data_IF_952575534966
#
_entry.id   IF_952575534966
#
_cell.length_a   1.000
_cell.length_b   1.000
_cell.length_c   1.000
_cell.angle_alpha   90.00
_cell.angle_beta   90.00
_cell.angle_gamma   90.00
#
_symmetry.space_group_name_H-M   'P 1'
#
loop_
_entity.id
_entity.type
_entity.pdbx_description
1 polymer ?
#
# COMPACT_ATOMS: atom_id res chain seq x y z
N UNK A 1 42.99 43.57 -22.78
CA UNK A 1 43.37 42.31 -22.40
C UNK A 1 42.48 41.13 -22.20
N UNK A 2 42.64 39.86 -22.70
CA UNK A 2 42.01 38.86 -22.70
C UNK A 2 40.25 38.59 -22.69
N UNK A 3 39.91 38.27 -24.62
CA UNK A 3 39.02 37.66 -24.73
C UNK A 3 38.65 36.00 -24.17
N UNK A 4 37.51 35.74 -24.18
CA UNK A 4 37.57 34.27 -23.24
C UNK A 4 37.34 33.28 -24.79
N UNK A 5 38.50 32.22 -24.19
CA UNK A 5 39.14 31.17 -25.08
C UNK A 5 37.26 29.89 -24.96
N UNK A 6 37.12 29.89 -25.98
CA UNK A 6 36.41 28.51 -26.38
C UNK A 6 36.94 27.28 -26.01
N UNK A 7 36.61 26.79 -25.18
CA UNK A 7 36.74 25.29 -25.05
C UNK A 7 35.57 23.95 -26.48
N UNK A 8 36.84 24.00 -27.16
CA UNK A 8 35.83 22.50 -28.49
C UNK A 8 36.50 21.50 -27.14
N UNK A 9 35.41 20.81 -27.35
CA UNK A 9 35.47 19.26 -26.87
C UNK A 9 35.24 18.38 -28.14
N UNK A 10 36.39 17.79 -28.50
CA UNK A 10 36.45 16.50 -29.45
C UNK A 10 35.73 15.23 -29.37
N UNK A 11 34.99 14.89 -30.03
CA UNK A 11 34.75 13.50 -30.10
C UNK A 11 35.22 13.16 -30.94
N UNK A 12 35.85 11.72 -30.38
CA UNK A 12 36.87 10.79 -30.72
C UNK A 12 35.41 9.32 -31.00
N UNK A 13 34.84 9.36 -32.02
CA UNK A 13 33.96 8.16 -32.62
C UNK A 13 34.97 7.35 -32.81
N UNK A 14 34.92 5.91 -32.20
CA UNK A 14 35.58 4.95 -32.25
C UNK A 14 34.51 3.63 -32.85
N UNK A 15 35.04 3.36 -34.04
CA UNK A 15 33.94 2.59 -35.20
C UNK A 15 34.95 1.45 -35.18
N UNK A 16 34.00 0.23 -34.70
CA UNK A 16 34.33 -1.24 -34.64
C UNK A 16 33.64 -2.00 -35.80
N UNK A 17 34.18 -2.34 -36.71
CA UNK A 17 33.85 -2.99 -37.88
C UNK A 17 33.96 -4.82 -37.36
N UNK A 18 32.97 -5.21 -37.38
CA UNK A 18 33.52 -6.66 -37.34
C UNK A 18 32.61 -7.13 -38.68
N UNK A 19 33.93 -7.95 -39.12
CA UNK A 19 33.75 -8.67 -40.60
C UNK A 19 33.03 -10.12 -40.15
N UNK A 20 32.21 -10.57 -40.78
CA UNK A 20 31.45 -11.93 -41.13
C UNK A 20 32.62 -12.56 -41.67
N UNK A 21 32.74 -14.00 -41.64
CA UNK A 21 33.41 -15.07 -42.31
C UNK A 21 32.50 -16.28 -42.24
N UNK A 22 31.52 -16.88 -43.11
CA UNK A 22 31.05 -17.85 -43.39
C UNK A 22 32.08 -18.76 -44.13
N UNK A 23 32.10 -19.85 -43.31
CA UNK A 23 32.42 -21.02 -44.34
C UNK A 23 31.22 -22.19 -44.14
N UNK A 24 30.68 -22.59 -45.00
CA UNK A 24 29.71 -23.92 -45.71
C UNK A 24 30.59 -24.99 -45.29
N UNK A 25 30.60 -26.43 -45.02
CA UNK A 25 30.82 -27.27 -44.83
C UNK A 25 29.70 -28.57 -44.66
N UNK A 26 29.12 -29.04 -45.52
CA UNK A 26 28.45 -30.34 -46.22
C UNK A 26 29.39 -31.76 -45.43
N UNK A 27 29.24 -32.79 -45.01
CA UNK A 27 28.01 -33.38 -44.61
C UNK A 27 28.26 -34.62 -43.95
N UNK A 28 26.81 -35.69 -44.01
CA UNK A 28 27.01 -37.43 -43.79
C UNK A 28 26.98 -38.16 -42.52
N UNK A 29 26.11 -38.01 -42.04
CA UNK A 29 25.53 -39.41 -41.20
C UNK A 29 25.59 -40.73 -42.52
N UNK A 30 26.00 -41.68 -41.48
CA UNK A 30 24.84 -42.97 -40.98
C UNK A 30 25.88 -43.77 -39.79
N UNK A 31 24.35 -43.97 -39.30
CA UNK A 31 24.03 -44.79 -37.99
C UNK A 31 23.81 -46.53 -38.61
N UNK A 32 24.30 -47.53 -37.45
CA UNK A 32 23.68 -47.80 -36.66
C UNK A 32 23.84 -48.47 -35.45
N UNK A 33 23.35 -48.95 -34.49
CA UNK A 33 23.11 -50.30 -33.42
C UNK A 33 23.68 -50.39 -32.84
N UNK A 34 23.39 -50.68 -31.34
CA UNK A 34 22.20 -51.33 -30.57
C UNK A 34 22.47 -51.27 -29.23
N UNK A 35 21.35 -51.43 -28.55
CA UNK A 35 21.52 -52.36 -27.35
C UNK A 35 21.30 -51.63 -25.62
N UNK A 36 20.75 -51.46 -25.20
CA UNK A 36 21.14 -51.72 -23.40
C UNK A 36 19.37 -50.72 -22.89
N UNK A 37 18.98 -52.00 -22.69
CA UNK A 37 17.60 -51.51 -21.75
C UNK A 37 17.91 -51.34 -20.23
N UNK A 38 17.21 -50.62 -20.01
CA UNK A 38 17.27 -50.22 -18.28
C UNK A 38 15.96 -49.81 -17.72
N UNK A 39 15.76 -51.01 -16.63
CA UNK A 39 14.12 -51.31 -16.29
C UNK A 39 13.79 -50.44 -15.17
N UNK A 40 12.30 -49.60 -14.80
CA UNK A 40 11.60 -48.93 -14.47
C UNK A 40 11.53 -49.99 -13.22
N UNK A 41 11.67 -49.00 -12.00
CA UNK A 41 11.85 -49.65 -10.56
C UNK A 41 11.55 -48.54 -9.47
N UNK A 42 10.42 -48.03 -8.93
CA UNK A 42 9.92 -47.75 -7.90
C UNK A 42 8.64 -48.29 -7.69
N UNK A 43 7.77 -48.23 -6.09
CA UNK A 43 8.26 -48.03 -5.03
C UNK A 43 8.33 -49.34 -4.07
N UNK A 44 9.07 -49.01 -2.42
CA UNK A 44 8.21 -49.47 -1.44
C UNK A 44 8.78 -48.68 -0.35
N UNK A 45 8.65 -47.99 1.16
CA UNK A 45 7.51 -47.93 1.67
C UNK A 45 8.46 -49.37 3.08
N UNK A 46 9.06 -48.62 3.87
CA UNK A 46 9.33 -49.19 5.16
C UNK A 46 8.59 -47.90 6.16
N UNK A 47 8.15 -47.92 7.34
CA UNK A 47 7.69 -47.62 8.32
C UNK A 47 8.48 -47.02 9.41
N UNK A 48 8.30 -46.90 10.60
CA UNK A 48 8.19 -46.95 12.18
C UNK A 48 9.03 -46.91 12.97
N UNK A 49 9.64 -46.25 13.96
CA UNK A 49 8.41 -45.59 15.07
C UNK A 49 8.79 -44.17 15.32
N UNK A 50 7.34 -44.23 16.06
CA UNK A 50 6.67 -43.01 17.09
C UNK A 50 7.59 -43.00 18.39
N UNK A 51 7.91 -42.08 19.19
CA UNK A 51 7.44 -41.24 20.35
C UNK A 51 7.27 -40.21 20.62
N UNK A 52 6.20 -39.76 21.76
CA UNK A 52 5.58 -38.93 22.07
C UNK A 52 6.67 -38.23 22.59
N UNK A 53 5.57 -36.56 22.25
CA UNK A 53 5.66 -35.42 24.13
C UNK A 53 5.71 -34.28 23.41
N UNK A 54 4.39 -33.26 24.00
CA UNK A 54 4.38 -31.76 23.57
C UNK A 54 4.70 -30.93 25.02
N UNK A 55 5.94 -30.41 25.14
CA UNK A 55 6.46 -29.48 26.23
C UNK A 55 5.00 -27.86 26.44
N UNK A 56 4.16 -28.31 27.42
CA UNK A 56 3.33 -26.58 27.60
C UNK A 56 4.29 -26.60 29.05
N UNK A 57 4.59 -24.84 29.12
CA UNK A 57 4.83 -25.10 29.95
C UNK A 57 3.81 -23.44 30.05
N UNK A 58 3.01 -23.44 31.05
CA UNK A 58 1.84 -22.01 31.41
C UNK A 58 3.01 -20.94 32.24
N UNK A 59 2.48 -19.48 32.84
CA UNK A 59 2.35 -19.64 34.43
C UNK A 59 1.27 -19.09 34.49
N UNK A 60 0.76 -19.46 35.72
CA UNK A 60 0.20 -18.42 36.44
C UNK A 60 -0.98 -17.55 36.96
N UNK A 61 -2.01 -18.70 37.21
CA UNK A 61 -3.39 -17.90 37.78
C UNK A 61 -2.60 -16.97 38.78
N UNK A 62 -3.35 -16.18 39.11
CA UNK A 62 -3.35 -15.20 40.67
C UNK A 62 -5.08 -15.13 40.68
N UNK A 63 -5.49 -15.65 42.06
CA UNK A 63 -6.77 -15.43 42.25
C UNK A 63 -7.08 -14.52 42.70
N UNK A 64 -7.75 -13.77 43.63
CA UNK A 64 -8.27 -12.60 44.57
C UNK A 64 -10.04 -12.79 44.72
N UNK A 65 -9.45 -12.99 45.80
CA UNK A 65 -11.30 -14.10 46.73
C UNK A 65 -12.51 -13.25 46.68
N UNK A 66 -13.59 -14.35 46.49
CA UNK A 66 -14.79 -13.73 46.60
C UNK A 66 -15.44 -13.10 47.89
N UNK A 67 -15.98 -12.13 48.12
CA UNK A 67 -17.06 -12.11 49.27
C UNK A 67 -17.87 -11.07 49.02
N UNK A 68 -19.02 -12.04 48.72
CA UNK A 68 -20.63 -12.19 49.22
C UNK A 68 -21.19 -11.66 50.17
N UNK A 69 -21.93 -10.29 50.81
CA UNK A 69 -23.32 -10.29 50.94
C UNK A 69 -23.72 -8.71 51.11
N UNK A 70 -25.23 -8.55 51.25
CA UNK A 70 -25.85 -7.62 51.98
C UNK A 70 -26.81 -6.68 50.85
N UNK A 71 -27.72 -7.54 50.99
CA UNK A 71 -29.05 -6.80 50.13
C UNK A 71 -29.61 -5.99 51.63
N UNK A 72 -29.92 -4.93 51.58
CA UNK A 72 -30.75 -4.12 52.47
C UNK A 72 -31.43 -3.29 52.06
N UNK A 73 -32.71 -3.79 51.54
CA UNK A 73 -34.32 -3.10 51.95
C UNK A 73 -34.13 -2.35 53.11
N UNK A 74 -34.91 -1.21 52.52
CA UNK A 74 -35.58 0.16 53.73
C UNK A 74 -36.19 0.96 53.37
N UNK A 75 -37.57 1.12 53.05
CA UNK A 75 -38.52 2.23 53.10
C UNK A 75 -38.22 3.28 53.14
N UNK A 76 -39.40 3.59 52.10
CA UNK A 76 -40.24 4.59 51.85
C UNK A 76 -40.80 5.54 53.00
N UNK A 77 -40.45 6.95 53.27
CA UNK A 77 -40.99 7.58 54.42
C UNK A 77 -41.61 8.98 53.25
N UNK A 78 -42.74 8.89 53.46
CA UNK A 78 -43.59 9.75 52.78
C UNK A 78 -43.35 10.97 54.07
N UNK A 79 -43.33 12.19 53.95
CA UNK A 79 -43.57 13.36 54.69
C UNK A 79 -44.31 14.56 53.68
N UNK A 80 -45.59 15.02 53.97
CA UNK A 80 -46.02 15.63 53.22
C UNK A 80 -45.91 17.35 53.51
N UNK A 81 -46.52 18.22 52.83
CA UNK A 81 -46.81 20.05 52.87
C UNK A 81 -45.42 20.58 53.30
N UNK A 82 -46.23 22.03 52.44
CA UNK A 82 -47.14 22.58 51.93
C UNK A 82 -46.44 23.49 50.88
N UNK A 83 -47.88 24.31 50.09
CA UNK A 83 -47.87 24.61 48.87
C UNK A 83 -47.24 25.85 49.50
N UNK A 84 -46.13 26.66 48.64
CA UNK A 84 -46.25 27.90 48.40
C UNK A 84 -46.47 28.61 46.90
N UNK A 85 -46.82 29.57 46.43
CA UNK A 85 -47.11 30.49 45.76
C UNK A 85 -46.01 30.94 45.42
N UNK A 86 -45.44 30.60 44.00
CA UNK A 86 -44.24 31.37 43.28
C UNK A 86 -44.55 31.73 41.91
N UNK A 87 -45.25 32.90 41.57
CA UNK A 87 -44.86 33.75 40.16
C UNK A 87 -44.10 33.48 39.16
N UNK A 88 -45.62 33.59 38.28
CA UNK A 88 -45.51 33.51 36.27
C UNK A 88 -43.90 33.89 36.26
N UNK A 89 -42.92 32.93 35.68
CA UNK A 89 -41.94 33.18 34.82
C UNK A 89 -42.43 33.03 33.16
N UNK A 90 -42.37 34.26 32.49
CA UNK A 90 -42.41 34.19 31.39
C UNK A 90 -41.32 33.23 30.93
N UNK A 91 -42.10 32.23 30.40
CA UNK A 91 -41.17 31.16 28.87
C UNK A 91 -40.47 32.04 27.65
N UNK A 92 -39.31 32.20 27.97
CA UNK A 92 -38.82 32.58 26.28
C UNK A 92 -39.18 31.39 25.19
N UNK A 93 -40.35 32.06 24.20
CA UNK A 93 -40.09 31.12 23.33
C UNK A 93 -39.43 30.59 22.71
N UNK A 94 -38.60 29.49 22.84
CA UNK A 94 -37.18 29.43 21.74
C UNK A 94 -37.65 29.19 20.57
N UNK A 95 -37.58 29.76 19.58
CA UNK A 95 -37.46 29.87 17.83
C UNK A 95 -36.43 28.85 17.40
N UNK A 96 -36.39 27.66 17.53
CA UNK A 96 -35.56 26.33 16.81
C UNK A 96 -35.07 27.25 15.56
N UNK A 97 -34.43 27.85 15.22
CA UNK A 97 -33.86 27.99 13.25
C UNK A 97 -33.13 26.13 13.05
N UNK A 98 -33.81 26.08 12.11
CA UNK A 98 -33.50 24.75 11.33
C UNK A 98 -31.97 24.80 11.59
N UNK A 99 -31.11 24.22 12.11
CA UNK A 99 -29.50 24.23 11.82
C UNK A 99 -29.66 23.21 10.26
N UNK A 100 -29.09 24.12 9.61
CA UNK A 100 -29.07 23.83 8.10
C UNK A 100 -27.78 22.87 7.75
N UNK A 101 -27.89 21.37 7.37
CA UNK A 101 -26.91 20.71 7.20
C UNK A 101 -25.62 21.19 6.68
N UNK A 102 -24.23 21.20 6.93
CA UNK A 102 -23.67 21.98 5.76
C UNK A 102 -23.25 21.02 4.29
N UNK A 103 -23.06 22.08 3.90
CA UNK A 103 -23.27 21.29 2.56
C UNK A 103 -21.89 20.88 2.53
N UNK A 104 -21.94 20.00 1.57
CA UNK A 104 -20.44 18.65 1.22
C UNK A 104 -19.92 19.46 1.03
N UNK A 105 -18.20 19.72 1.54
CA UNK A 105 -17.24 20.40 1.30
C UNK A 105 -17.00 19.51 -0.72
N UNK A 106 -17.16 20.32 -1.52
CA UNK A 106 -16.94 20.39 -3.22
C UNK A 106 -15.16 20.35 -3.33
N UNK A 107 -14.53 20.88 -2.35
CA UNK A 107 -13.18 20.98 -2.55
C UNK A 107 -12.25 21.53 -1.65
N UNK A 108 -11.31 21.35 -1.30
CA UNK A 108 -10.04 21.44 -0.36
C UNK A 108 -9.63 22.45 -0.91
N UNK A 109 -8.33 23.57 -0.54
CA UNK A 109 -7.75 24.48 -0.91
C UNK A 109 -6.49 23.63 -1.48
N UNK A 110 -5.68 23.69 -2.47
CA UNK A 110 -4.80 23.46 -3.13
C UNK A 110 -3.37 23.00 -1.93
N UNK A 111 -2.62 22.07 -1.84
CA UNK A 111 -1.55 22.26 -0.70
C UNK A 111 -0.45 23.12 -1.40
N UNK A 112 0.09 24.23 -0.69
CA UNK A 112 1.00 25.25 -1.06
C UNK A 112 2.04 24.63 -0.98
N UNK A 113 3.28 24.73 -1.71
CA UNK A 113 4.76 24.45 -2.19
C UNK A 113 5.23 24.88 -0.60
N UNK A 114 5.66 23.54 -0.31
CA UNK A 114 6.65 23.83 0.92
C UNK A 114 8.14 23.10 0.71
N UNK A 115 9.24 23.28 0.55
CA UNK A 115 10.39 22.45 0.71
C UNK A 115 10.35 21.93 -0.75
N UNK A 116 11.35 20.20 -0.67
CA UNK A 116 11.14 18.87 -1.41
C UNK A 116 9.31 19.04 -1.82
N UNK A 117 10.20 19.09 -3.10
CA UNK A 117 8.38 18.18 -3.70
C UNK A 117 8.65 16.92 -4.86
N UNK A 118 7.85 15.97 -5.05
CA UNK A 118 8.03 14.99 -5.75
C UNK A 118 8.16 15.63 -7.59
N UNK A 119 8.30 14.42 -8.42
CA UNK A 119 8.65 15.11 -9.78
C UNK A 119 7.28 15.82 -10.59
N UNK A 120 6.64 15.12 -9.95
CA UNK A 120 5.00 15.67 -10.92
C UNK A 120 3.95 16.00 -9.11
N UNK A 121 3.58 17.04 -8.82
CA UNK A 121 2.96 18.30 -8.35
C UNK A 121 1.26 17.85 -8.10
N UNK A 122 0.87 18.04 -9.58
CA UNK A 122 -0.69 17.72 -9.55
C UNK A 122 -0.55 17.02 -11.03
N UNK A 123 -0.76 15.60 -10.56
CA UNK A 123 -1.20 14.62 -11.60
C UNK A 123 -2.43 14.76 -12.33
N UNK A 124 -2.56 14.71 -13.84
CA UNK A 124 -3.74 14.44 -14.23
C UNK A 124 -4.20 12.99 -13.56
N UNK A 125 -5.16 12.96 -12.71
CA UNK A 125 -6.04 11.87 -12.06
C UNK A 125 -7.25 12.14 -12.68
N UNK A 126 -8.31 10.70 -12.83
CA UNK A 126 -9.27 10.73 -13.47
C UNK A 126 -10.05 11.50 -12.40
N UNK A 127 -11.45 11.75 -12.59
CA UNK A 127 -12.27 12.88 -11.93
C UNK A 127 -13.17 11.73 -10.76
N UNK A 128 -13.69 12.53 -9.78
CA UNK A 128 -14.41 11.31 -9.23
C UNK A 128 -15.29 11.43 -9.46
N UNK A 129 -16.24 9.94 -9.03
CA UNK A 129 -17.73 9.78 -9.92
C UNK A 129 -18.75 9.42 -8.11
N UNK A 130 -19.62 9.88 -8.87
CA UNK A 130 -20.46 9.93 -7.31
C UNK A 130 -20.70 10.54 -5.95
N UNK A 131 -21.12 10.43 -4.91
CA UNK A 131 -20.91 10.59 -3.83
C UNK A 131 -19.84 9.89 -2.89
N UNK A 132 -19.12 10.99 -1.53
CA UNK A 132 -18.52 9.86 -0.90
C UNK A 132 -17.03 9.40 -1.21
N UNK A 133 -16.42 8.55 -0.83
CA UNK A 133 -15.35 7.56 -1.77
C UNK A 133 -15.76 6.85 -3.03
N UNK A 134 -17.32 6.17 -2.86
CA UNK A 134 -17.76 5.55 -4.04
C UNK A 134 -16.38 4.35 -3.97
N UNK A 135 -16.27 3.10 -3.08
CA UNK A 135 -15.80 2.21 -3.14
C UNK A 135 -15.88 1.12 -3.80
N UNK A 136 -15.37 0.95 -4.24
CA UNK A 136 -15.85 -0.59 -5.33
C UNK A 136 -14.48 -1.51 -5.93
N UNK A 137 -15.10 -3.13 -4.91
CA UNK A 137 -13.93 -4.01 -5.93
C UNK A 137 -14.46 -4.88 -6.73
N UNK A 138 -13.62 -5.16 -7.67
CA UNK A 138 -14.14 -6.16 -8.59
C UNK A 138 -12.98 -6.86 -9.16
N UNK A 139 -13.10 -7.35 -10.17
CA UNK A 139 -12.14 -8.36 -11.11
C UNK A 139 -11.68 -7.29 -11.82
N UNK A 140 -10.20 -7.42 -12.05
CA UNK A 140 -9.23 -6.70 -13.10
C UNK A 140 -9.89 -6.39 -14.65
N UNK A 141 -10.14 -4.91 -15.31
CA UNK A 141 -10.86 -5.32 -16.68
C UNK A 141 -9.79 -5.45 -17.27
N UNK A 142 -10.35 -5.67 -18.66
CA UNK A 142 -9.44 -6.94 -19.59
C UNK A 142 -8.70 -5.92 -20.43
N UNK A 143 -8.92 -5.01 -20.17
CA UNK A 143 -7.88 -3.43 -20.76
C UNK A 143 -6.96 -2.88 -19.48
N UNK A 144 -7.26 -3.17 -18.42
CA UNK A 144 -6.18 -2.98 -17.31
C UNK A 144 -5.09 -4.02 -17.51
N UNK A 145 -5.84 -5.33 -16.98
CA UNK A 145 -4.52 -6.67 -17.11
C UNK A 145 -3.80 -6.51 -18.04
N UNK A 146 -4.07 -6.17 -19.32
CA UNK A 146 -3.33 -6.21 -20.63
C UNK A 146 -2.00 -5.14 -20.59
N UNK A 147 -2.21 -4.42 -19.92
CA UNK A 147 -1.24 -3.09 -19.76
C UNK A 147 -0.25 -3.59 -18.19
N UNK A 148 -0.50 -5.36 -17.68
CA UNK A 148 0.13 -5.58 -16.49
C UNK A 148 0.79 -6.31 -16.96
N UNK A 149 0.54 -7.19 -17.37
CA UNK A 149 1.52 -8.38 -18.49
C UNK A 149 2.61 -7.64 -19.15
N UNK A 150 3.59 -8.54 -18.57
CA UNK A 150 5.38 -8.59 -19.02
C UNK A 150 5.19 -7.26 -17.95
N UNK A 151 4.86 -6.44 -16.90
CA UNK A 151 5.59 -5.32 -16.41
C UNK A 151 5.13 -5.84 -14.79
N UNK A 152 4.17 -4.98 -14.02
CA UNK A 152 4.01 -5.40 -13.08
C UNK A 152 3.35 -7.02 -12.47
N UNK A 153 2.82 -8.06 -13.63
CA UNK A 153 2.60 -9.19 -13.26
C UNK A 153 3.70 -9.87 -14.84
N UNK A 154 4.35 -10.99 -14.34
CA UNK A 154 5.17 -12.01 -15.46
C UNK A 154 4.68 -13.57 -15.32
N UNK A 155 5.27 -14.17 -16.19
CA UNK A 155 5.17 -15.62 -15.68
C UNK A 155 5.92 -15.81 -14.60
N UNK A 156 5.84 -16.54 -13.69
CA UNK A 156 6.80 -16.95 -12.19
C UNK A 156 5.99 -16.20 -11.09
N UNK A 157 5.49 -14.89 -11.48
CA UNK A 157 4.69 -14.55 -10.18
C UNK A 157 3.79 -15.14 -9.38
N UNK A 158 4.09 -15.34 -7.41
CA UNK A 158 3.55 -16.17 -7.17
C UNK A 158 2.04 -15.89 -7.28
N UNK A 159 0.90 -14.95 -7.59
CA UNK A 159 -0.17 -14.85 -7.66
C UNK A 159 -0.74 -14.70 -8.91
N UNK A 160 -2.05 -15.28 -9.58
CA UNK A 160 -2.39 -14.90 -10.83
C UNK A 160 -3.42 -14.20 -10.78
N UNK A 161 -3.92 -13.49 -12.20
CA UNK A 161 -5.11 -12.63 -12.05
C UNK A 161 -6.53 -13.09 -11.39
N UNK A 162 -7.06 -14.22 -11.34
CA UNK A 162 -7.92 -14.71 -10.71
C UNK A 162 -7.90 -14.43 -8.62
N UNK A 163 -6.75 -14.24 -8.40
CA UNK A 163 -6.10 -14.01 -6.84
C UNK A 163 -6.37 -12.26 -6.64
N UNK A 164 -6.38 -11.83 -8.00
CA UNK A 164 -6.05 -10.23 -7.47
C UNK A 164 -7.49 -9.26 -7.68
N UNK A 165 -7.91 -8.56 -7.08
CA UNK A 165 -8.97 -6.94 -7.18
C UNK A 165 -8.80 -5.75 -7.60
N UNK A 166 -9.46 -5.76 -8.61
CA UNK A 166 -9.21 -3.93 -8.73
C UNK A 166 -10.06 -3.19 -7.96
N UNK A 167 -9.30 -2.30 -6.84
CA UNK A 167 -10.25 -1.42 -6.13
C UNK A 167 -10.24 0.05 -6.54
N UNK A 168 -11.22 0.53 -6.54
CA UNK A 168 -11.51 1.93 -6.85
C UNK A 168 -11.77 2.42 -6.00
N UNK A 169 -11.43 4.37 -5.55
CA UNK A 169 -12.07 5.22 -4.79
C UNK A 169 -11.76 6.29 -5.23
N UNK A 170 -12.82 7.25 -4.70
CA UNK A 170 -12.34 8.46 -4.81
C UNK A 170 -11.61 8.62 -3.72
N UNK A 171 -10.36 9.91 -3.97
CA UNK A 171 -9.64 10.56 -3.02
C UNK A 171 -9.61 11.82 -3.46
N UNK A 172 -9.33 12.84 -2.01
CA UNK A 172 -8.81 13.92 -2.14
C UNK A 172 -7.44 14.15 -2.35
N UNK A 173 -7.02 15.01 -3.85
CA UNK A 173 -5.54 15.16 -4.70
C UNK A 173 -4.91 16.53 -3.73
N UNK A 174 -4.33 16.65 -3.86
CA UNK A 174 -3.28 17.25 -3.33
C UNK A 174 -3.44 18.91 -4.22
N UNK A 175 -3.75 18.84 -5.04
CA UNK A 175 -4.55 20.14 -5.82
C UNK A 175 -6.48 20.65 -5.31
N UNK A 176 -6.48 19.68 -4.35
CA UNK A 176 -7.82 19.89 -3.87
C UNK A 176 -8.92 19.32 -4.28
N UNK A 177 -9.15 18.88 -5.42
CA UNK A 177 -9.94 18.06 -6.27
C UNK A 177 -10.33 17.02 -5.79
N UNK A 178 -12.00 16.40 -5.99
CA UNK A 178 -11.96 14.79 -5.81
C UNK A 178 -11.51 14.22 -7.03
N UNK A 179 -10.70 13.14 -6.79
CA UNK A 179 -10.46 12.37 -7.69
C UNK A 179 -10.47 11.01 -7.94
N UNK A 180 -10.42 9.87 -9.02
CA UNK A 180 -10.68 8.59 -8.50
C UNK A 180 -9.72 7.73 -9.00
N UNK A 181 -9.07 6.98 -8.13
CA UNK A 181 -8.06 6.52 -8.72
C UNK A 181 -8.11 4.78 -8.60
N UNK A 182 -7.38 3.81 -8.53
CA UNK A 182 -7.32 2.34 -8.28
C UNK A 182 -6.33 1.69 -8.04
N UNK A 183 -6.22 0.84 -7.11
CA UNK A 183 -4.95 -0.23 -6.87
C UNK A 183 -5.30 -1.70 -7.14
N UNK A 184 -4.54 -2.58 -7.50
CA UNK A 184 -4.49 -4.20 -7.60
C UNK A 184 -4.46 -4.60 -6.21
N UNK A 185 -4.82 -5.41 -5.71
CA UNK A 185 -4.47 -6.36 -4.19
C UNK A 185 -5.21 -7.74 -4.37
N UNK A 186 -4.55 -8.06 -3.80
CA UNK A 186 -5.12 -9.88 -3.68
C UNK A 186 -6.39 -9.41 -3.07
N UNK A 187 -7.37 -10.76 -3.18
CA UNK A 187 -8.54 -10.65 -3.03
C UNK A 187 -8.89 -11.13 -1.60
N UNK A 188 -7.83 -11.30 -0.83
CA UNK A 188 -7.60 -11.86 0.57
C UNK A 188 -7.75 -10.22 1.46
N UNK A 189 -7.57 -9.12 0.80
CA UNK A 189 -7.35 -7.79 1.43
C UNK A 189 -8.29 -6.90 0.81
N UNK A 190 -8.81 -6.82 0.29
CA UNK A 190 -9.75 -6.40 -0.94
C UNK A 190 -10.41 -5.72 -0.35
N UNK A 191 -11.39 -5.90 0.31
CA UNK A 191 -12.35 -5.16 1.35
C UNK A 191 -11.99 -4.37 2.43
N UNK A 192 -10.96 -5.12 3.42
CA UNK A 192 -9.91 -4.14 3.67
C UNK A 192 -9.33 -3.43 3.37
N UNK A 193 -8.93 -3.00 2.47
CA UNK A 193 -8.20 -1.93 0.86
C UNK A 193 -9.02 -1.18 1.15
N UNK A 194 -10.39 -1.19 0.67
CA UNK A 194 -11.35 -0.44 0.21
C UNK A 194 -11.80 0.54 1.37
N UNK A 195 -12.00 -0.35 2.13
CA UNK A 195 -12.42 0.38 3.45
C UNK A 195 -11.63 1.56 3.90
N UNK A 196 -10.11 1.08 4.11
CA UNK A 196 -8.93 1.60 4.87
C UNK A 196 -8.87 3.52 3.57
N UNK A 197 -8.46 2.93 2.08
CA UNK A 197 -9.14 3.81 1.56
C UNK A 197 -10.63 5.13 1.79
N UNK A 198 -11.46 4.55 1.82
CA UNK A 198 -12.90 4.88 2.40
C UNK A 198 -12.72 6.25 3.60
N UNK A 199 -11.96 5.47 4.10
CA UNK A 199 -11.68 5.96 5.49
C UNK A 199 -10.40 7.38 5.43
N UNK A 200 -9.59 7.01 4.74
CA UNK A 200 -8.48 7.97 4.24
C UNK A 200 -9.35 8.91 3.40
N UNK A 201 -10.53 8.94 2.84
CA UNK A 201 -11.38 10.21 2.09
C UNK A 201 -11.91 10.93 3.27
N UNK A 202 -12.82 10.28 4.21
CA UNK A 202 -13.40 10.77 5.25
C UNK A 202 -12.45 11.90 5.84
N UNK A 203 -11.20 11.43 6.38
CA UNK A 203 -10.50 12.03 7.08
C UNK A 203 -9.40 13.36 6.24
N UNK A 204 -10.15 13.18 4.60
CA UNK A 204 -9.45 14.59 3.85
C UNK A 204 -7.95 14.17 4.10
N UNK A 205 -7.48 12.94 3.74
CA UNK A 205 -6.13 12.89 3.52
C UNK A 205 -5.53 12.63 2.07
N UNK A 206 -4.83 13.32 2.14
CA UNK A 206 -4.76 13.96 0.36
C UNK A 206 -3.70 12.66 -0.50
N UNK A 207 -4.06 12.45 -1.28
CA UNK A 207 -3.08 11.62 -2.17
C UNK A 207 -3.28 11.80 -3.65
N UNK A 208 -1.59 12.01 -3.93
CA UNK A 208 -1.40 12.63 -5.08
C UNK A 208 -1.92 12.13 -6.57
N UNK A 209 -1.88 10.62 -6.50
CA UNK A 209 -2.00 9.49 -7.65
C UNK A 209 -2.34 8.31 -6.91
N UNK A 210 -3.38 7.49 -7.59
CA UNK A 210 -3.67 6.21 -7.42
C UNK A 210 -3.74 5.79 -8.68
N UNK A 211 -2.83 5.03 -8.98
CA UNK A 211 -2.29 4.42 -10.38
C UNK A 211 -1.63 2.47 -9.84
N UNK A 212 -2.48 1.75 -10.89
CA UNK A 212 -1.62 0.59 -10.64
C UNK A 212 -0.64 0.39 -11.35
N UNK A 213 0.13 -0.34 -10.98
CA UNK A 213 1.48 -0.38 -11.50
C UNK A 213 1.32 -1.61 -12.90
N UNK A 214 1.72 -0.59 -13.93
CA UNK A 214 1.60 -1.04 -15.15
C UNK A 214 2.64 -0.92 -16.07
N UNK A 215 2.44 -1.23 -17.49
CA UNK A 215 3.38 -0.63 -18.55
C UNK A 215 3.83 1.02 -18.92
N UNK A 216 2.48 1.56 -17.94
CA UNK A 216 3.36 3.08 -18.49
C UNK A 216 4.32 3.57 -17.15
N UNK A 217 4.99 2.79 -16.25
CA UNK A 217 5.41 2.80 -15.57
C UNK A 217 7.20 2.39 -16.27
N UNK A 218 6.68 1.58 -17.28
CA UNK A 218 8.05 0.31 -17.83
C UNK A 218 8.42 -0.47 -16.86
N UNK A 219 9.65 -1.04 -17.34
CA UNK A 219 10.01 -1.97 -16.45
C UNK A 219 10.92 -2.10 -15.91
N UNK A 220 10.77 -3.07 -14.28
CA UNK A 220 11.90 -2.33 -13.30
C UNK A 220 13.07 -2.91 -13.65
N UNK A 221 13.77 -1.81 -13.38
CA UNK A 221 15.50 -2.11 -14.09
C UNK A 221 16.16 -3.16 -13.12
N UNK A 222 16.01 -3.48 -11.93
CA UNK A 222 16.38 -4.71 -10.94
C UNK A 222 15.57 -5.86 -10.21
N UNK A 223 15.16 -6.31 -11.85
CA UNK A 223 13.68 -7.59 -11.28
C UNK A 223 12.95 -7.64 -12.13
N UNK A 224 12.15 -8.58 -11.77
CA UNK A 224 10.35 -8.73 -12.95
C UNK A 224 9.79 -7.23 -11.74
N UNK A 225 8.38 -6.92 -12.63
CA UNK A 225 7.79 -5.83 -12.20
C UNK A 225 7.83 -4.52 -13.00
N UNK A 226 6.94 -3.76 -12.80
CA UNK A 226 6.96 -2.03 -13.38
C UNK A 226 7.37 -1.58 -12.21
N UNK A 227 8.20 -0.55 -13.36
CA UNK A 227 9.36 0.26 -12.18
C UNK A 227 8.93 1.00 -11.05
N UNK A 228 9.34 0.52 -9.87
CA UNK A 228 9.29 0.70 -8.55
C UNK A 228 9.56 2.19 -8.27
N UNK A 229 10.32 2.57 -8.91
CA UNK A 229 11.66 3.70 -8.81
C UNK A 229 10.62 4.93 -9.16
N UNK A 230 10.53 4.73 -10.41
CA UNK A 230 9.50 5.71 -11.29
C UNK A 230 8.50 5.56 -10.60
N UNK A 231 7.62 4.79 -9.72
CA UNK A 231 6.51 5.53 -9.10
C UNK A 231 6.80 5.92 -8.11
N UNK A 232 7.83 5.75 -6.92
CA UNK A 232 8.15 6.42 -5.93
C UNK A 232 8.23 7.77 -6.23
N UNK A 233 9.66 8.20 -7.04
CA UNK A 233 9.55 9.16 -7.18
C UNK A 233 8.86 10.78 -7.96
N UNK A 234 7.47 9.82 -8.75
CA UNK A 234 6.20 10.19 -8.82
C UNK A 234 4.83 10.37 -7.53
N UNK A 235 5.41 9.78 -6.79
CA UNK A 235 4.38 9.86 -5.36
C UNK A 235 3.34 8.79 -5.77
N UNK A 236 3.08 7.83 -6.16
CA UNK A 236 2.10 6.99 -7.02
C UNK A 236 2.08 6.15 -5.60
N UNK A 237 0.44 6.31 -5.18
CA UNK A 237 0.17 5.15 -4.05
C UNK A 237 0.06 3.92 -4.78
N UNK A 238 0.51 2.88 -4.55
CA UNK A 238 0.57 1.78 -5.13
C UNK A 238 0.25 0.53 -4.74
N UNK A 239 -0.14 -0.53 -5.15
CA UNK A 239 0.05 -1.94 -4.57
C UNK A 239 0.72 -3.41 -5.19
N UNK A 240 -0.48 -3.87 -5.65
CA UNK A 240 0.39 -5.24 -6.65
C UNK A 240 1.23 -4.83 -7.55
N UNK A 241 2.57 -5.23 -7.27
CA UNK A 241 4.20 -5.01 -7.98
C UNK A 241 5.00 -6.56 -8.22
N UNK A 242 4.44 -6.90 -8.92
CA UNK A 242 5.33 -8.78 -9.25
C UNK A 242 7.26 -8.57 -9.09
N UNK A 243 7.67 -7.65 -7.63
CA UNK A 243 8.91 -7.69 -7.72
C UNK A 243 9.54 -8.15 -6.54
N UNK A 244 10.79 -8.24 -6.66
CA UNK A 244 11.95 -8.59 -5.58
C UNK A 244 11.71 -7.32 -4.67
N UNK A 245 12.22 -7.74 -2.37
CA UNK A 245 11.60 -6.91 -1.80
C UNK A 245 13.42 -5.76 -2.52
N UNK A 246 12.38 -4.58 -2.16
CA UNK A 246 13.21 -3.04 -3.19
C UNK A 246 14.37 -2.42 -1.87
N UNK A 247 15.61 -2.38 -2.81
CA UNK A 247 16.84 -2.30 -1.81
C UNK A 247 17.90 -3.82 -1.54
N UNK A 248 17.34 -4.89 -1.21
CA UNK A 248 17.48 -6.16 -1.88
C UNK A 248 17.56 -7.38 -2.74
N UNK A 249 17.45 -6.57 -3.68
CA UNK A 249 16.80 -7.43 -4.99
C UNK A 249 17.56 -8.40 -5.62
N UNK A 250 19.28 -8.43 -5.16
CA UNK A 250 19.90 -9.56 -4.89
C UNK A 250 19.83 -10.57 -4.45
N UNK A 251 18.98 -10.74 -3.83
CA UNK A 251 18.72 -11.71 -2.31
C UNK A 251 17.23 -12.71 -3.51
N UNK A 252 16.94 -11.90 -4.54
CA UNK A 252 15.58 -13.05 -5.59
C UNK A 252 14.21 -12.87 -4.54
N UNK A 253 14.31 -12.80 -3.12
CA UNK A 253 12.94 -12.82 -2.41
C UNK A 253 11.83 -12.27 -2.73
N UNK A 254 10.58 -12.18 -3.13
CA UNK A 254 9.70 -11.51 -3.51
C UNK A 254 9.20 -10.92 -2.61
N UNK A 255 9.00 -9.78 -2.64
CA UNK A 255 8.07 -8.33 -1.88
C UNK A 255 6.93 -8.72 -1.42
N UNK A 256 6.06 -8.73 -0.45
CA UNK A 256 4.39 -8.61 -0.26
C UNK A 256 3.74 -8.01 -1.35
N UNK A 257 4.25 -6.86 -1.63
CA UNK A 257 3.92 -6.70 -3.32
C UNK A 257 3.43 -7.76 -4.42
N UNK A 258 4.13 -8.14 -4.55
CA UNK A 258 4.37 -9.51 -5.13
C UNK A 258 3.29 -10.39 -5.00
N UNK A 259 2.76 -10.74 -3.87
CA UNK A 259 1.69 -11.19 -3.24
C UNK A 259 0.53 -10.65 -3.36
N UNK A 260 0.55 -9.57 -3.64
CA UNK A 260 -0.78 -8.58 -3.66
C UNK A 260 -1.05 -7.66 -2.21
N UNK A 261 -0.69 -8.08 -1.44
CA UNK A 261 -1.09 -8.11 0.00
C UNK A 261 -0.08 -6.89 1.00
N UNK A 262 0.39 -6.04 0.20
CA UNK A 262 0.49 -4.83 0.62
C UNK A 262 0.47 -3.77 -0.28
N UNK A 263 0.49 -2.15 0.16
CA UNK A 263 0.13 -1.00 -0.34
C UNK A 263 0.75 -0.04 0.40
N UNK A 264 1.61 0.94 -1.15
CA UNK A 264 2.30 2.11 -0.38
C UNK A 264 1.40 3.20 -0.71
N UNK A 265 2.02 4.43 0.10
CA UNK A 265 0.70 5.38 -0.03
C UNK A 265 1.40 6.42 0.09
N UNK A 266 1.22 7.82 -1.77
CA UNK A 266 2.29 8.90 -0.64
C UNK A 266 3.80 8.61 -1.02
N UNK A 267 4.47 7.76 -1.68
CA UNK A 267 5.79 7.27 -1.48
C UNK A 267 6.83 8.98 -0.96
N UNK A 268 6.41 10.23 -1.53
CA UNK A 268 7.40 11.08 -1.13
C UNK A 268 7.46 11.55 0.31
N UNK A 269 5.41 11.77 0.72
CA UNK A 269 5.55 12.26 1.56
C UNK A 269 5.55 11.05 3.18
N UNK A 270 5.72 9.59 2.49
CA UNK A 270 5.73 8.41 3.41
C UNK A 270 7.33 7.89 3.31
N UNK A 271 8.69 8.64 3.00
CA UNK A 271 9.52 7.77 2.16
C UNK A 271 10.10 6.19 2.79
N UNK A 272 10.86 5.41 2.19
CA UNK A 272 11.06 4.01 2.54
C UNK A 272 12.54 4.14 2.88
N UNK A 273 13.58 3.74 3.98
CA UNK A 273 14.58 3.22 4.82
C UNK A 273 15.27 2.52 4.11
N UNK A 274 15.79 1.90 3.11
CA UNK A 274 16.55 0.69 3.04
C UNK A 274 17.44 0.39 3.69
N UNK A 275 17.87 -0.85 3.89
CA UNK A 275 18.97 -1.43 4.81
C UNK A 275 20.24 -0.98 5.00
N UNK A 276 20.65 -0.50 4.17
CA UNK A 276 21.99 0.05 3.72
C UNK A 276 21.70 2.18 4.19
N UNK A 277 20.52 1.69 4.41
CA UNK A 277 20.53 3.79 4.88
C UNK A 277 20.45 4.74 3.75
N UNK A 278 19.75 4.11 2.34
CA UNK A 278 19.23 4.54 1.45
C UNK A 278 17.99 5.14 1.65
N UNK A 279 17.50 6.14 1.10
CA UNK A 279 16.23 6.96 1.33
C UNK A 279 15.34 6.82 0.15
N UNK A 280 14.27 6.12 -0.12
CA UNK A 280 13.78 6.65 -1.25
C UNK A 280 12.09 6.85 -0.94
N UNK A 281 11.72 8.18 -2.26
CA UNK A 281 12.38 8.57 -3.32
C UNK A 281 13.25 9.60 -2.55
N UNK A 282 12.69 10.41 -1.40
CA UNK A 282 13.38 12.08 -0.68
C UNK A 282 13.61 11.52 0.64
N UNK A 283 14.33 12.08 1.48
CA UNK A 283 14.76 12.08 2.42
C UNK A 283 14.14 13.42 3.65
N UNK A 284 13.35 14.40 2.92
CA UNK A 284 12.70 15.74 3.22
C UNK A 284 11.81 15.03 4.55
N UNK A 285 10.81 13.83 4.44
CA UNK A 285 9.60 13.99 5.02
C UNK A 285 10.09 13.03 5.90
N UNK A 286 11.32 12.39 5.93
CA UNK A 286 12.00 11.09 7.21
C UNK A 286 12.04 12.29 8.68
N UNK A 287 12.40 13.54 8.84
CA UNK A 287 12.78 13.75 10.02
C UNK A 287 11.13 14.64 10.44
N UNK A 288 10.34 14.87 9.73
CA UNK A 288 8.86 15.94 9.61
C UNK A 288 7.77 15.43 9.38
N UNK A 289 7.68 14.08 10.49
CA UNK A 289 6.76 13.24 10.70
C UNK A 289 5.56 13.65 11.47
N UNK A 290 5.56 15.11 11.16
CA UNK A 290 4.09 16.09 12.11
C UNK A 290 2.99 15.68 11.19
N UNK A 291 1.68 16.12 11.59
CA UNK A 291 0.32 16.11 11.24
C UNK A 291 0.82 16.99 9.67
N UNK A 292 0.80 16.93 8.58
CA UNK A 292 0.02 17.07 7.15
C UNK A 292 -0.24 16.91 5.79
N UNK A 293 -0.40 17.09 5.54
CA UNK A 293 -1.09 16.58 3.94
C UNK A 293 -0.55 15.35 3.57
N UNK A 294 -1.34 14.00 3.65
CA UNK A 294 -0.30 12.78 2.92
C UNK A 294 0.50 12.22 3.61
N UNK A 295 0.81 13.12 4.80
CA UNK A 295 1.49 12.62 5.99
C UNK A 295 0.86 11.39 7.07
N UNK A 296 1.78 9.86 6.98
CA UNK A 296 1.35 9.09 8.23
C UNK A 296 2.23 9.80 9.56
N UNK A 297 1.42 10.39 10.20
CA UNK A 297 2.23 11.01 11.47
C UNK A 297 3.02 10.08 12.54
N UNK A 298 1.90 9.45 12.81
CA UNK A 298 2.42 8.42 14.37
C UNK A 298 1.78 7.15 13.96
N UNK A 299 1.80 6.04 14.54
CA UNK A 299 1.14 4.82 14.65
C UNK A 299 -0.38 5.19 15.39
N UNK A 300 -0.20 5.90 15.99
CA UNK A 300 -1.85 6.74 16.99
C UNK A 300 -2.18 7.90 15.54
N UNK A 301 -1.86 7.59 15.08
CA UNK A 301 -2.45 8.79 14.16
C UNK A 301 -3.79 8.13 13.15
N UNK A 302 -5.00 9.25 12.70
CA UNK A 302 -6.22 8.31 12.35
C UNK A 302 -5.99 8.10 10.78
N UNK A 303 -4.60 8.50 10.18
CA UNK A 303 -4.49 7.97 9.15
C UNK A 303 -3.87 6.72 9.00
N UNK A 304 -3.15 6.56 9.92
CA UNK A 304 -2.22 5.01 9.84
C UNK A 304 -3.42 4.36 10.45
N UNK A 305 -4.30 4.48 11.23
CA UNK A 305 -5.55 3.96 12.05
C UNK A 305 -6.84 3.30 10.67
N UNK A 306 -6.81 4.32 9.61
CA UNK A 306 -7.66 3.62 8.56
C UNK A 306 -6.83 2.55 7.70
N UNK A 307 -5.78 2.16 8.25
CA UNK A 307 -5.36 0.58 7.75
C UNK A 307 -5.41 -0.50 8.54
N UNK A 308 -4.65 0.14 9.82
CA UNK A 308 -4.38 -0.97 10.95
C UNK A 308 -5.76 -1.04 11.94
N UNK A 309 -6.46 -0.92 11.63
CA UNK A 309 -7.92 -0.92 12.13
C UNK A 309 -8.49 -2.04 11.38
N UNK A 310 -7.84 -2.02 10.12
CA UNK A 310 -8.48 -3.63 8.89
C UNK A 310 -7.56 -4.52 8.97
N UNK A 311 -6.66 -4.42 9.84
CA UNK A 311 -5.04 -5.90 10.04
C UNK A 311 -4.57 -5.47 9.70
N UNK A 312 -4.51 -4.62 8.58
CA UNK A 312 -2.94 -4.36 8.14
C UNK A 312 -1.84 -4.06 8.86
N UNK A 313 -0.79 -4.36 9.23
CA UNK A 313 0.76 -3.68 10.14
C UNK A 313 0.97 -2.58 8.91
N UNK A 314 1.51 -1.57 9.42
CA UNK A 314 2.37 -0.05 9.07
C UNK A 314 3.89 -0.05 9.64
N UNK A 315 4.39 -0.38 8.47
CA UNK A 315 6.47 -0.82 8.03
C UNK A 315 6.53 0.48 8.56
N UNK A 316 6.18 2.04 8.88
CA UNK A 316 6.62 2.94 10.23
C UNK A 316 7.39 2.74 11.60
N UNK A 317 7.02 1.34 11.82
CA UNK A 317 7.43 0.49 13.28
C UNK A 317 8.41 -0.26 12.65
N UNK A 318 9.32 -0.44 11.53
CA UNK A 318 10.08 -1.63 11.62
C UNK A 318 11.82 -0.20 12.06
N UNK A 319 12.66 -1.50 12.50
CA UNK A 319 13.89 -0.28 12.90
C UNK A 319 14.79 0.29 12.01
N UNK A 320 14.45 -0.25 10.62
CA UNK A 320 14.28 1.17 8.94
C UNK A 320 12.99 0.65 8.95
N UNK A 321 12.26 2.72 9.00
CA UNK A 321 10.83 2.46 9.11
C UNK A 321 10.76 2.77 7.16
N UNK A 322 9.96 2.01 6.78
CA UNK A 322 9.30 2.09 6.18
C UNK A 322 7.45 2.79 5.76
N UNK A 323 7.45 4.51 5.64
CA UNK A 323 6.31 4.68 6.35
C UNK A 323 5.03 4.68 5.31
N UNK A 324 5.54 4.67 3.68
CA UNK A 324 4.14 4.71 2.56
C UNK A 324 3.79 3.08 3.15
N UNK A 325 4.32 2.23 3.56
CA UNK A 325 4.13 0.15 3.63
C UNK A 325 3.02 0.19 4.38
N UNK A 326 1.92 -0.53 4.01
CA UNK A 326 1.11 -1.70 5.17
C UNK A 326 1.08 -2.98 4.47
N UNK A 327 0.80 -3.79 5.38
CA UNK A 327 0.84 -5.08 4.61
C UNK A 327 0.32 -6.39 5.37
N UNK A 328 0.24 -7.45 5.22
CA UNK A 328 -0.35 -8.71 5.72
C UNK A 328 0.46 -10.11 5.28
#
# INVERSE_FOLDING_TARGET
>A
MSSPRRYAVSFLALSLALTVALTAGCGNDPSPRASGAVRATTPTSTAVPTTSGPTTSAPTTSASTAATKGSATTARRTTSTPVRKATTRHTPSSTSTPVRAPKPVTALGPVPRAGAEPSVRFPRNEPAVGSGANASVGAIPDAAWAKMIGYSWTAGCPVGRSQLRWVRVNFWGFDGKRSRGSIVVNASIADEAAAAFARLYELQFRIRQMKPMDSSWGRNPKGPGADDYAAMEADNTSAFNCRYVGGEEASKVYSKHAYGTAIDVNDFENPYVADDGTVYPDRYFLTRRGPAPGVFSSSGSAAVRAFTSQGLRWGGLWSNPDYQHFDR
#
